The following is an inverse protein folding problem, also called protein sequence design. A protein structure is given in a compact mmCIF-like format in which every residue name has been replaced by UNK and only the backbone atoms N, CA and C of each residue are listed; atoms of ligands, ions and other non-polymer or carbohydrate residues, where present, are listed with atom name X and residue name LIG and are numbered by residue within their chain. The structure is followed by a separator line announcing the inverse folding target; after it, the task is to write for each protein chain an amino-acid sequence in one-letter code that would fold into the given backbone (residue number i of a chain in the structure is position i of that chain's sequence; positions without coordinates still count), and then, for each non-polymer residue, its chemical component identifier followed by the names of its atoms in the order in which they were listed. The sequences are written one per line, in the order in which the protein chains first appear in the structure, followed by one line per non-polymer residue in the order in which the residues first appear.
data_IF_734388036530
#
_entry.id   IF_734388036530
#
_cell.length_a   1.000
_cell.length_b   1.000
_cell.length_c   1.000
_cell.angle_alpha   90.00
_cell.angle_beta   90.00
_cell.angle_gamma   90.00
#
_symmetry.space_group_name_H-M   'P 1'
#
loop_
_entity.id
_entity.type
_entity.pdbx_description
1 polymer ?
#
# COMPACT_ATOMS: atom_id res chain seq x y z
N UNK A 1 38.80 -18.30 -5.86
CA UNK A 1 37.82 -19.41 -5.63
C UNK A 1 37.10 -19.40 -4.42
N UNK A 2 35.76 -19.32 -4.79
CA UNK A 2 34.88 -18.54 -4.08
C UNK A 2 34.70 -19.93 -2.62
N UNK A 3 35.19 -19.38 -1.52
CA UNK A 3 34.68 -19.76 -0.13
C UNK A 3 33.54 -20.35 -0.28
N UNK A 4 33.12 -22.19 0.21
CA UNK A 4 32.12 -22.36 0.59
C UNK A 4 31.84 -22.35 2.39
N UNK A 5 30.68 -21.97 2.64
CA UNK A 5 30.22 -22.15 3.96
C UNK A 5 29.13 -23.26 4.28
N UNK A 6 29.87 -24.45 5.28
CA UNK A 6 28.44 -25.17 5.62
C UNK A 6 27.49 -24.61 6.93
N UNK A 7 26.27 -24.53 6.11
CA UNK A 7 25.02 -23.83 7.14
C UNK A 7 23.93 -25.15 7.48
N UNK A 8 24.12 -25.42 8.80
CA UNK A 8 22.86 -26.61 9.18
C UNK A 8 21.65 -25.65 9.74
N UNK A 9 20.39 -26.05 9.37
CA UNK A 9 19.18 -25.43 9.83
C UNK A 9 18.30 -26.45 9.80
N UNK A 10 17.60 -26.00 11.04
CA UNK A 10 16.15 -26.21 11.97
C UNK A 10 15.19 -25.93 11.14
N UNK A 11 14.21 -26.74 9.99
CA UNK A 11 13.29 -25.82 9.30
C UNK A 11 12.34 -26.50 9.73
N UNK A 12 10.67 -25.60 9.41
CA UNK A 12 9.38 -26.51 9.56
C UNK A 12 9.43 -27.77 8.21
N UNK A 13 8.88 -28.58 8.92
CA UNK A 13 8.68 -30.10 7.68
C UNK A 13 7.98 -29.46 6.50
N UNK A 14 7.12 -28.87 6.53
CA UNK A 14 6.29 -28.39 5.08
C UNK A 14 7.25 -27.33 4.53
N UNK A 15 8.13 -27.03 5.03
CA UNK A 15 8.71 -26.09 4.27
C UNK A 15 10.41 -26.66 3.51
N UNK A 16 10.88 -27.97 4.15
CA UNK A 16 11.16 -28.91 3.82
C UNK A 16 10.75 -29.90 2.99
N UNK A 17 9.21 -30.17 2.46
CA UNK A 17 8.53 -30.85 1.36
C UNK A 17 8.24 -29.55 0.72
N UNK A 18 8.25 -28.73 0.28
CA UNK A 18 7.89 -27.31 -0.42
C UNK A 18 9.47 -27.54 -1.34
N UNK A 19 10.71 -27.44 -0.35
CA UNK A 19 12.03 -27.24 -0.76
C UNK A 19 12.06 -28.52 -2.47
N UNK A 20 11.44 -29.75 -1.99
CA UNK A 20 12.19 -30.97 -1.79
C UNK A 20 11.28 -31.18 -3.64
N UNK A 21 10.03 -30.49 -3.39
CA UNK A 21 8.93 -30.36 -4.60
C UNK A 21 9.38 -29.23 -5.56
N UNK A 22 9.79 -28.61 -5.49
CA UNK A 22 10.72 -27.71 -6.19
C UNK A 22 11.76 -28.33 -6.79
N UNK A 23 12.56 -28.85 -6.14
CA UNK A 23 13.60 -29.39 -6.39
C UNK A 23 13.44 -30.43 -7.63
N UNK A 24 12.59 -31.69 -7.37
CA UNK A 24 11.91 -32.37 -8.27
C UNK A 24 11.33 -31.67 -9.44
N UNK A 25 10.66 -30.58 -9.35
CA UNK A 25 10.36 -30.00 -11.05
C UNK A 25 10.87 -29.10 -11.23
N UNK A 26 12.19 -28.63 -10.82
CA UNK A 26 13.59 -28.20 -11.65
C UNK A 26 14.71 -28.97 -12.11
N UNK A 27 14.62 -30.20 -11.68
CA UNK A 27 15.64 -31.45 -11.82
C UNK A 27 17.28 -30.93 -11.37
N UNK A 28 16.82 -30.31 -9.38
CA UNK A 28 17.74 -29.22 -9.36
C UNK A 28 18.34 -30.55 -7.92
N UNK A 29 19.49 -30.52 -7.52
CA UNK A 29 19.87 -30.85 -5.81
C UNK A 29 18.95 -29.90 -4.73
N UNK A 30 18.60 -30.19 -4.09
CA UNK A 30 17.87 -29.90 -2.87
C UNK A 30 19.06 -28.64 -2.42
N UNK A 31 20.13 -28.96 -2.34
CA UNK A 31 20.98 -27.90 -1.51
C UNK A 31 20.99 -26.35 -2.60
N UNK A 32 20.86 -26.75 -3.54
CA UNK A 32 21.03 -25.90 -5.02
C UNK A 32 19.81 -25.06 -4.61
N UNK A 33 18.32 -25.53 -4.77
CA UNK A 33 17.32 -25.05 -4.91
C UNK A 33 17.49 -24.09 -3.24
N UNK A 34 17.73 -24.50 -2.13
CA UNK A 34 17.83 -23.87 -1.17
C UNK A 34 19.06 -22.23 -0.96
N UNK A 35 19.84 -23.07 -1.59
CA UNK A 35 20.49 -21.72 -1.80
C UNK A 35 19.78 -20.34 -2.52
N UNK A 36 19.67 -21.20 -3.83
CA UNK A 36 18.96 -20.08 -4.95
C UNK A 36 18.04 -19.24 -4.11
N UNK A 37 17.21 -19.55 -3.27
CA UNK A 37 16.00 -19.25 -2.64
C UNK A 37 16.30 -17.91 -1.88
N UNK A 38 17.46 -18.74 -0.94
CA UNK A 38 18.23 -17.71 -0.03
C UNK A 38 18.98 -16.35 -0.09
N UNK A 39 19.71 -16.71 -1.82
CA UNK A 39 19.96 -15.85 -2.29
C UNK A 39 19.39 -14.55 -2.90
N UNK A 40 18.25 -15.09 -3.62
CA UNK A 40 17.11 -14.74 -3.71
C UNK A 40 16.49 -13.34 -2.69
N UNK A 41 15.95 -14.35 -1.83
CA UNK A 41 15.06 -13.95 -0.80
C UNK A 41 16.28 -12.27 0.27
N UNK A 42 17.58 -12.82 -0.16
CA UNK A 42 18.55 -11.91 0.32
C UNK A 42 19.08 -11.04 -0.38
N UNK A 43 18.76 -10.74 -1.67
CA UNK A 43 18.54 -9.88 -2.44
C UNK A 43 17.86 -8.72 -1.82
N UNK A 44 18.41 -7.06 -2.21
CA UNK A 44 17.62 -5.89 -1.41
C UNK A 44 16.26 -6.19 -2.67
N UNK A 45 15.26 -6.24 -1.56
CA UNK A 45 13.99 -5.51 -2.43
C UNK A 45 14.11 -4.68 -3.20
N UNK A 46 14.40 -4.25 -4.44
CA UNK A 46 14.08 -3.42 -5.33
C UNK A 46 13.42 -2.53 -4.85
N UNK A 47 13.44 -0.92 -4.15
CA UNK A 47 12.83 -0.16 -3.67
C UNK A 47 11.55 -0.54 -4.52
N UNK A 48 10.42 -0.58 -4.31
CA UNK A 48 9.15 -0.51 -4.67
C UNK A 48 8.97 1.27 -5.56
N UNK A 49 9.37 0.85 -7.26
CA UNK A 49 9.13 1.67 -7.92
C UNK A 49 7.75 2.56 -7.51
N UNK A 50 7.66 3.52 -6.61
CA UNK A 50 6.66 4.38 -6.30
C UNK A 50 5.81 4.44 -7.41
N UNK A 51 4.39 4.41 -7.01
CA UNK A 51 3.23 4.51 -8.21
C UNK A 51 2.91 5.88 -8.28
N UNK A 52 2.39 5.85 -9.15
CA UNK A 52 1.55 7.25 -9.40
C UNK A 52 1.20 7.86 -8.47
N UNK A 53 0.39 7.11 -7.67
CA UNK A 53 -0.30 7.74 -6.68
C UNK A 53 -0.09 8.00 -5.16
N UNK A 54 1.43 7.28 -5.19
CA UNK A 54 2.22 7.15 -4.12
C UNK A 54 2.81 8.57 -4.07
N UNK A 55 3.88 9.24 -5.61
CA UNK A 55 4.22 10.14 -5.87
C UNK A 55 3.55 10.96 -5.66
N UNK A 56 2.05 11.00 -5.83
CA UNK A 56 0.82 12.41 -5.72
C UNK A 56 0.79 12.70 -4.50
N UNK A 57 0.88 11.68 -4.00
CA UNK A 57 0.20 11.62 -2.53
C UNK A 57 1.61 12.14 -1.22
N UNK A 58 3.22 12.30 -1.74
CA UNK A 58 4.40 12.69 -1.28
C UNK A 58 4.13 13.82 -1.41
N UNK A 59 3.95 14.49 -2.87
CA UNK A 59 4.11 15.65 -3.40
C UNK A 59 2.56 16.49 -2.89
N UNK A 60 1.76 16.16 -2.32
CA UNK A 60 0.17 17.28 -1.84
C UNK A 60 1.08 17.09 -0.26
N UNK A 61 1.69 16.10 0.03
CA UNK A 61 2.06 15.82 1.37
C UNK A 61 3.46 17.14 1.69
N UNK A 62 4.09 17.33 1.07
CA UNK A 62 5.09 17.70 1.04
C UNK A 62 5.08 19.00 0.63
N UNK A 63 3.74 19.22 -0.20
CA UNK A 63 3.63 21.06 -0.59
C UNK A 63 2.87 21.48 0.69
N UNK A 64 2.10 20.96 1.62
CA UNK A 64 1.31 21.03 2.82
C UNK A 64 0.00 20.71 2.19
N UNK A 65 -0.52 20.46 1.18
CA UNK A 65 -1.74 20.50 0.88
C UNK A 65 -2.59 19.21 0.91
N UNK A 66 -1.72 18.59 1.37
CA UNK A 66 -2.22 17.61 2.18
C UNK A 66 -2.16 17.08 3.33
N UNK A 67 -3.37 16.94 4.46
CA UNK A 67 -3.56 16.82 5.83
C UNK A 67 -4.16 15.48 5.79
N UNK A 68 -3.69 14.28 6.07
CA UNK A 68 -4.33 13.27 6.51
C UNK A 68 -5.81 13.25 7.38
N UNK A 69 -6.91 12.64 7.45
CA UNK A 69 -7.59 12.48 8.46
C UNK A 69 -7.30 12.18 9.63
N UNK A 70 -6.90 12.68 10.71
CA UNK A 70 -6.48 12.72 12.14
C UNK A 70 -7.34 12.93 12.48
N UNK A 71 -7.85 12.04 14.08
CA UNK A 71 -8.66 12.24 15.33
C UNK A 71 -9.30 13.34 15.17
N UNK A 72 -8.82 14.92 14.88
CA UNK A 72 -9.26 15.99 15.04
C UNK A 72 -10.24 16.49 14.21
N UNK A 73 -10.29 15.29 13.43
CA UNK A 73 -11.61 15.60 12.06
C UNK A 73 -12.67 14.69 12.28
N UNK A 74 -12.63 13.63 13.56
CA UNK A 74 -13.67 13.22 13.87
C UNK A 74 -13.57 13.47 15.53
N UNK A 75 -13.33 13.78 16.41
CA UNK A 75 -13.72 14.62 17.47
C UNK A 75 -15.02 15.65 17.33
N UNK A 76 -15.01 16.38 16.13
CA UNK A 76 -15.98 16.83 15.77
C UNK A 76 -17.66 16.20 15.52
N UNK A 77 -17.76 14.64 15.15
CA UNK A 77 -18.48 14.13 14.48
C UNK A 77 -19.12 13.28 15.07
N UNK A 78 -19.10 13.20 17.13
CA UNK A 78 -19.37 12.17 17.37
C UNK A 78 -21.05 12.86 18.02
N UNK A 79 -21.68 13.66 17.78
CA UNK A 79 -23.21 14.03 18.13
C UNK A 79 -23.76 14.78 16.40
N UNK A 80 -23.05 13.81 15.71
CA UNK A 80 -23.54 14.23 13.93
C UNK A 80 -24.67 13.40 14.20
N UNK A 81 -25.96 13.53 13.42
CA UNK A 81 -26.86 12.39 12.40
C UNK A 81 -26.47 12.33 11.31
N UNK A 82 -25.94 11.04 11.32
CA UNK A 82 -25.35 11.00 9.88
C UNK A 82 -26.47 10.99 8.95
N UNK A 83 -26.89 11.35 7.98
CA UNK A 83 -27.16 11.28 6.52
C UNK A 83 -27.50 9.94 5.80
N UNK A 84 -28.15 9.75 5.56
CA UNK A 84 -28.19 8.46 4.69
C UNK A 84 -27.81 9.17 3.40
N UNK A 85 -27.45 8.42 2.49
CA UNK A 85 -26.87 8.88 0.74
C UNK A 85 -27.91 9.43 0.16
N UNK A 86 -29.23 8.84 0.71
CA UNK A 86 -30.57 9.12 -0.19
C UNK A 86 -30.85 10.53 0.46
N UNK A 87 -30.89 11.12 1.64
CA UNK A 87 -31.36 11.85 2.43
C UNK A 87 -30.45 13.06 2.14
N UNK A 88 -28.77 12.92 1.60
CA UNK A 88 -27.80 13.72 1.22
C UNK A 88 -28.24 14.30 0.00
N UNK A 89 -28.39 13.40 -1.08
CA UNK A 89 -29.04 13.79 -2.36
C UNK A 89 -30.39 14.62 -2.64
N UNK A 90 -31.14 14.35 -1.88
CA UNK A 90 -32.67 15.43 -1.77
C UNK A 90 -32.15 16.09 -0.55
N UNK A 91 -31.71 16.48 -0.09
CA UNK A 91 -31.10 17.77 0.80
C UNK A 91 -30.12 18.63 -0.42
N UNK A 92 -29.18 18.19 -0.79
CA UNK A 92 -28.55 18.76 -2.06
C UNK A 92 -29.30 19.05 -3.40
N UNK A 93 -30.32 18.55 -3.35
CA UNK A 93 -31.37 19.37 -4.64
C UNK A 93 -31.70 20.44 -5.24
N UNK A 94 -30.89 20.81 -5.94
CA UNK A 94 -31.14 22.25 -6.31
C UNK A 94 -30.08 23.05 -5.38
N UNK A 95 -29.26 22.49 -4.86
CA UNK A 95 -27.69 23.27 -4.28
C UNK A 95 -26.74 23.32 -5.84
N UNK A 96 -26.55 24.40 -6.00
CA UNK A 96 -25.66 24.46 -7.50
C UNK A 96 -24.35 23.94 -6.82
N UNK A 97 -23.48 23.02 -8.03
CA UNK A 97 -22.38 23.28 -7.77
C UNK A 97 -21.11 23.58 -6.45
N UNK A 98 -20.66 23.31 -6.21
CA UNK A 98 -19.59 23.79 -4.69
C UNK A 98 -18.56 24.84 -5.68
N UNK A 99 -18.34 24.29 -6.69
CA UNK A 99 -17.57 25.13 -7.88
C UNK A 99 -18.25 26.39 -8.12
N UNK A 100 -19.38 26.30 -8.34
CA UNK A 100 -20.20 27.49 -9.00
C UNK A 100 -20.39 28.58 -7.82
N UNK A 101 -20.69 28.31 -6.58
CA UNK A 101 -21.06 28.93 -5.22
C UNK A 101 -19.74 29.87 -4.68
N UNK A 102 -18.69 29.13 -5.26
CA UNK A 102 -17.11 29.25 -4.91
C UNK A 102 -16.53 30.95 -5.98
N UNK A 103 -17.38 29.84 -6.97
CA UNK A 103 -16.69 31.40 -8.23
C UNK A 103 -17.83 32.81 -7.62
N UNK A 104 -18.98 32.61 -7.64
CA UNK A 104 -19.69 33.32 -7.72
C UNK A 104 -19.07 34.53 -6.09
N UNK A 105 -18.74 33.82 -4.79
CA UNK A 105 -18.78 34.05 -3.94
C UNK A 105 -17.05 35.22 -3.65
N UNK A 106 -16.32 34.41 -4.84
CA UNK A 106 -15.22 34.97 -4.94
C UNK A 106 -15.25 36.36 -6.15
N UNK A 107 -16.59 36.44 -6.86
CA UNK A 107 -17.19 37.31 -7.29
C UNK A 107 -15.98 37.72 -9.03
N UNK A 108 -16.83 37.50 -10.24
CA UNK A 108 -16.23 37.98 -10.97
C UNK A 108 -15.91 39.38 -10.78
N UNK A 109 -14.36 39.77 -10.29
CA UNK A 109 -13.47 40.89 -9.91
C UNK A 109 -12.69 41.04 -11.51
#
# INVERSE_FOLDING_TARGET
MQSTVKLTLRIPAGLHEKLRQRARQTDRSLNTVAVDIMREGLLPKKPAIETEDERFERVLRESGLWEPLGPQWIEGLEDVTLLTHEELQEELRGVPPLSEIIIEERGLR
#
